data_IF_720706254323
#
_entry.id   IF_720706254323
#
_cell.length_a   1.000
_cell.length_b   1.000
_cell.length_c   1.000
_cell.angle_alpha   90.00
_cell.angle_beta   90.00
_cell.angle_gamma   90.00
#
_symmetry.space_group_name_H-M   'P 1'
#
loop_
_entity.id
_entity.type
_entity.pdbx_description
1 polymer ?
#
# COMPACT_ATOMS: atom_id res chain seq x y z
N UNK A 1 -63.20 -6.30 24.39
CA UNK A 1 -63.26 -4.97 23.84
C UNK A 1 -62.84 -4.59 23.07
N UNK A 2 -62.71 -4.13 21.66
CA UNK A 2 -62.08 -3.91 20.45
C UNK A 2 -61.10 -2.67 20.38
N UNK A 3 -59.51 -2.89 19.93
CA UNK A 3 -59.11 -1.73 19.85
C UNK A 3 -58.31 -2.66 18.57
N UNK A 4 -58.73 -1.60 17.47
CA UNK A 4 -57.96 -1.21 16.15
C UNK A 4 -56.91 -1.06 16.25
N UNK A 5 -56.01 -1.40 15.65
CA UNK A 5 -54.55 -0.94 15.31
C UNK A 5 -54.69 -0.63 14.20
N UNK A 6 -54.32 0.60 13.68
CA UNK A 6 -54.48 1.31 12.29
C UNK A 6 -52.55 1.03 11.61
N UNK A 7 -52.84 0.47 10.43
CA UNK A 7 -51.28 0.34 9.97
C UNK A 7 -51.35 2.16 8.96
N UNK A 8 -50.51 2.38 9.52
CA UNK A 8 -50.25 3.47 8.73
C UNK A 8 -48.67 3.38 7.95
N UNK A 9 -49.60 3.08 6.83
CA UNK A 9 -48.43 3.16 5.43
C UNK A 9 -48.00 4.13 5.13
N UNK A 10 -46.91 4.73 5.19
CA UNK A 10 -46.18 5.82 4.74
C UNK A 10 -45.51 5.42 3.51
N UNK A 11 -46.26 5.84 2.12
CA UNK A 11 -45.20 5.81 0.65
C UNK A 11 -44.34 7.11 1.05
N UNK A 12 -43.51 6.55 1.03
CA UNK A 12 -42.67 7.65 0.79
C UNK A 12 -41.93 7.54 -1.03
N UNK A 13 -42.80 8.56 -2.08
CA UNK A 13 -42.40 8.61 -3.38
C UNK A 13 -41.33 9.09 -3.61
N UNK A 14 -40.00 8.34 -4.22
CA UNK A 14 -38.46 9.54 -4.24
C UNK A 14 -38.41 9.31 -5.45
N UNK A 15 -38.86 10.53 -6.10
CA UNK A 15 -38.31 10.91 -7.54
C UNK A 15 -36.47 10.87 -7.10
N UNK A 16 -36.17 9.90 -7.93
CA UNK A 16 -35.16 9.80 -8.76
C UNK A 16 -34.47 10.38 -9.40
N UNK A 17 -33.59 11.44 -8.93
CA UNK A 17 -32.85 12.60 -9.07
C UNK A 17 -31.86 11.76 -9.60
N UNK A 18 -31.15 11.59 -11.06
CA UNK A 18 -29.96 11.01 -11.51
C UNK A 18 -29.42 12.07 -11.94
N UNK A 19 -28.90 12.09 -10.76
CA UNK A 19 -27.62 13.00 -11.14
C UNK A 19 -26.63 11.82 -11.23
N UNK A 20 -25.93 11.96 -12.50
CA UNK A 20 -24.87 10.93 -12.34
C UNK A 20 -23.32 11.89 -11.95
N UNK A 21 -23.31 11.29 -10.94
CA UNK A 21 -22.19 11.61 -10.33
C UNK A 21 -20.98 10.47 -10.95
N UNK A 22 -19.95 11.07 -11.58
CA UNK A 22 -18.81 9.67 -11.85
C UNK A 22 -18.57 9.37 -10.71
N UNK A 23 -19.13 8.11 -10.30
CA UNK A 23 -18.25 7.01 -9.78
C UNK A 23 -16.51 6.96 -10.01
N UNK A 24 -15.90 7.94 -9.32
CA UNK A 24 -14.81 8.27 -9.44
C UNK A 24 -14.72 6.43 -8.07
N UNK A 25 -14.02 5.79 -8.86
CA UNK A 25 -14.15 4.27 -7.64
C UNK A 25 -13.93 5.59 -6.22
N UNK A 26 -14.90 4.62 -5.89
CA UNK A 26 -15.09 4.79 -4.15
C UNK A 26 -14.25 3.80 -4.19
N UNK A 27 -12.64 4.14 -3.87
CA UNK A 27 -11.82 3.38 -2.69
C UNK A 27 -12.61 3.33 -1.28
N UNK A 28 -13.31 2.44 -2.07
CA UNK A 28 -14.20 1.86 -0.03
C UNK A 28 -13.23 1.05 0.58
N UNK A 29 -12.23 1.65 1.25
CA UNK A 29 -11.64 1.44 1.96
C UNK A 29 -10.38 0.04 1.32
N UNK A 30 -9.44 0.99 0.38
CA UNK A 30 -8.37 0.65 0.21
C UNK A 30 -7.66 0.34 1.57
N UNK A 31 -7.15 -0.82 1.50
CA UNK A 31 -6.52 -1.29 2.67
C UNK A 31 -5.31 -1.10 2.47
N UNK A 32 -4.90 0.43 1.78
CA UNK A 32 -3.81 0.85 1.88
C UNK A 32 -2.36 0.59 3.17
N UNK A 33 -3.39 0.58 4.92
CA UNK A 33 -2.21 0.22 5.64
C UNK A 33 -1.76 1.61 5.98
N UNK A 34 -0.57 1.93 6.87
CA UNK A 34 -0.11 3.15 6.97
C UNK A 34 1.64 3.06 7.16
N UNK A 35 2.05 1.83 6.79
CA UNK A 35 3.25 1.32 6.99
C UNK A 35 3.85 1.72 5.63
N UNK A 36 4.79 2.06 4.93
CA UNK A 36 5.91 1.90 4.15
C UNK A 36 6.78 1.38 4.47
N UNK A 37 6.78 -0.04 3.72
CA UNK A 37 8.14 -1.05 3.65
C UNK A 37 8.62 -0.88 2.10
N UNK A 38 9.96 -0.43 2.86
CA UNK A 38 10.98 -0.30 1.59
C UNK A 38 11.81 -1.62 2.04
N UNK A 39 12.36 -2.68 1.11
CA UNK A 39 13.56 -3.31 0.95
C UNK A 39 14.59 -3.00 0.40
N UNK A 40 16.07 -2.51 0.73
CA UNK A 40 16.91 -2.84 -0.01
C UNK A 40 18.10 -3.58 0.53
N UNK A 41 19.33 -3.30 -0.26
CA UNK A 41 20.83 -4.32 0.58
C UNK A 41 21.60 -3.70 0.93
N UNK A 42 21.30 -1.86 1.51
CA UNK A 42 22.47 -0.89 2.12
C UNK A 42 21.69 0.55 2.18
N UNK A 43 22.57 0.91 3.10
CA UNK A 43 21.85 2.13 3.65
C UNK A 43 21.93 3.21 2.29
N UNK A 44 22.67 3.18 1.49
CA UNK A 44 22.71 4.13 0.22
C UNK A 44 21.30 4.70 -0.03
N UNK A 45 19.98 4.18 -0.66
CA UNK A 45 18.83 4.61 -0.73
C UNK A 45 18.56 5.03 0.26
N UNK A 46 18.32 4.65 1.19
CA UNK A 46 17.83 5.42 2.36
C UNK A 46 18.11 6.68 2.52
N UNK A 47 19.64 6.92 2.66
CA UNK A 47 20.41 8.09 3.00
C UNK A 47 20.19 9.23 1.83
N UNK A 48 19.45 8.51 0.44
CA UNK A 48 18.85 9.84 -0.48
C UNK A 48 17.83 10.32 -0.37
N UNK A 49 16.64 9.07 -0.13
CA UNK A 49 15.59 9.48 0.14
C UNK A 49 15.64 10.35 1.59
N UNK A 50 16.38 9.83 2.40
CA UNK A 50 16.14 10.91 3.79
C UNK A 50 16.64 12.46 3.30
N UNK A 51 17.49 12.16 2.55
CA UNK A 51 18.01 13.65 2.20
C UNK A 51 17.29 14.31 1.28
N UNK A 52 16.61 14.13 0.61
CA UNK A 52 15.72 14.61 -0.52
C UNK A 52 14.03 14.99 -0.52
N UNK A 53 14.17 13.79 0.39
CA UNK A 53 12.49 13.69 0.59
C UNK A 53 11.57 14.73 1.72
N UNK A 54 11.28 15.72 1.15
CA UNK A 54 10.59 16.25 1.97
C UNK A 54 9.70 16.01 3.14
N UNK A 55 9.81 16.73 4.45
CA UNK A 55 9.05 16.11 5.58
C UNK A 55 9.12 14.45 5.98
N UNK A 56 10.89 13.63 5.45
CA UNK A 56 10.91 12.60 5.97
C UNK A 56 11.42 13.02 7.49
N UNK A 57 11.15 12.15 8.55
CA UNK A 57 11.50 12.12 9.84
C UNK A 57 12.42 11.41 10.15
N UNK A 58 13.00 10.91 10.68
CA UNK A 58 13.81 9.64 11.21
C UNK A 58 13.59 9.36 12.74
N UNK A 59 12.97 8.65 13.15
CA UNK A 59 12.62 7.70 14.64
C UNK A 59 13.84 6.82 14.65
N UNK A 60 14.87 5.93 14.21
CA UNK A 60 15.49 5.45 14.34
C UNK A 60 16.58 4.98 13.35
N UNK A 61 17.28 4.12 13.27
CA UNK A 61 18.47 3.44 12.05
C UNK A 61 17.38 3.01 11.19
N UNK A 62 16.41 2.35 11.28
CA UNK A 62 15.30 1.46 10.46
C UNK A 62 13.88 1.74 10.57
N UNK A 63 13.70 2.88 10.97
CA UNK A 63 12.41 3.35 11.19
C UNK A 63 12.48 4.72 10.66
N UNK A 64 11.26 5.42 10.25
CA UNK A 64 11.09 6.87 9.91
C UNK A 64 9.62 7.12 9.81
N UNK A 65 9.30 8.66 9.71
CA UNK A 65 7.86 9.05 9.77
C UNK A 65 7.42 9.94 8.02
N UNK A 66 6.65 9.79 7.40
CA UNK A 66 6.52 10.94 6.00
C UNK A 66 4.74 11.62 6.34
N UNK A 67 4.95 12.65 7.05
CA UNK A 67 3.35 12.91 7.76
C UNK A 67 2.64 11.60 8.68
N UNK A 68 1.38 10.98 8.38
CA UNK A 68 0.84 10.10 9.32
C UNK A 68 1.60 8.37 8.21
N UNK A 69 2.13 8.19 7.58
CA UNK A 69 2.85 6.94 7.18
C UNK A 69 3.89 6.84 7.87
N UNK A 70 4.42 5.65 8.77
CA UNK A 70 5.32 4.61 9.43
C UNK A 70 6.51 4.30 7.76
N UNK A 71 7.76 4.70 8.34
CA UNK A 71 8.49 4.06 7.22
C UNK A 71 9.25 3.27 8.00
N UNK A 72 9.34 1.46 7.02
CA UNK A 72 10.21 0.49 7.86
C UNK A 72 11.30 0.49 6.44
N UNK A 73 12.87 0.49 6.92
CA UNK A 73 13.38 0.51 5.98
C UNK A 73 14.14 -1.40 6.50
N UNK A 74 13.79 -2.20 5.28
CA UNK A 74 14.33 -3.63 5.80
C UNK A 74 15.46 -4.10 4.56
N UNK A 75 16.46 -3.61 5.65
CA UNK A 75 17.76 -3.23 4.90
C UNK A 75 18.70 -5.04 5.13
N UNK A 76 18.88 -5.38 4.09
CA UNK A 76 19.42 -7.31 3.72
C UNK A 76 20.46 -7.44 3.28
N UNK A 77 21.77 -7.26 3.20
CA UNK A 77 23.44 -7.43 2.39
C UNK A 77 22.63 -8.06 1.43
N UNK A 78 23.67 -8.02 0.05
CA UNK A 78 23.31 -9.05 -1.00
C UNK A 78 24.33 -10.17 -0.43
N UNK A 79 25.05 -10.59 0.60
CA UNK A 79 26.25 -11.36 0.54
C UNK A 79 25.26 -12.58 0.39
N UNK A 80 26.38 -13.69 -0.45
CA UNK A 80 25.36 -15.41 -0.60
C UNK A 80 23.67 -14.60 -1.31
N UNK A 81 23.40 -13.81 -2.28
CA UNK A 81 22.12 -13.53 -2.33
C UNK A 81 21.36 -13.59 -1.48
N UNK A 82 21.39 -13.48 -0.17
CA UNK A 82 20.73 -12.65 1.10
C UNK A 82 19.32 -11.89 0.91
N UNK A 83 19.87 -10.68 0.16
CA UNK A 83 19.05 -10.00 -0.14
C UNK A 83 17.43 -10.25 -0.96
N UNK A 84 18.22 -10.94 -2.15
CA UNK A 84 17.09 -11.69 -2.82
C UNK A 84 16.43 -12.55 -2.64
N UNK A 85 16.82 -13.93 -1.45
CA UNK A 85 16.60 -14.46 -0.84
C UNK A 85 15.09 -14.46 0.15
N UNK A 86 15.86 -12.99 0.67
CA UNK A 86 14.77 -12.62 1.83
C UNK A 86 13.59 -11.86 1.13
N UNK A 87 13.63 -11.20 -0.26
CA UNK A 87 12.64 -10.63 -1.02
C UNK A 87 12.07 -11.54 -1.24
N UNK A 88 12.16 -13.07 -2.31
CA UNK A 88 11.07 -13.79 -2.82
C UNK A 88 10.46 -14.57 -1.94
N UNK A 89 10.92 -14.84 -0.50
CA UNK A 89 10.45 -15.42 0.62
C UNK A 89 8.94 -14.34 0.80
N UNK A 90 8.98 -13.21 0.97
CA UNK A 90 8.55 -12.07 1.61
C UNK A 90 7.12 -11.86 0.22
N UNK A 91 7.72 -12.02 -1.30
CA UNK A 91 6.88 -11.63 -2.09
C UNK A 91 5.96 -12.86 -2.35
N UNK A 92 6.35 -14.13 -2.10
CA UNK A 92 5.67 -15.54 -2.01
C UNK A 92 4.20 -15.24 -0.76
N UNK A 93 4.71 -14.38 0.10
CA UNK A 93 3.40 -14.19 0.97
C UNK A 93 2.60 -12.80 1.44
N UNK A 94 2.84 -12.32 -0.02
CA UNK A 94 2.59 -10.60 -0.31
C UNK A 94 1.20 -10.52 -0.33
N UNK A 95 0.69 -11.70 -0.92
CA UNK A 95 -1.19 -11.81 -1.16
C UNK A 95 -2.12 -12.19 0.51
N UNK A 96 -1.27 -12.70 1.28
CA UNK A 96 -2.08 -13.29 2.49
C UNK A 96 -1.50 -12.24 3.58
N UNK A 97 -0.75 -11.32 3.33
CA UNK A 97 0.43 -10.24 3.86
C UNK A 97 -1.17 -9.40 4.49
N UNK A 98 -1.09 -8.83 5.63
CA UNK A 98 -1.90 -7.72 6.14
C UNK A 98 -1.49 -6.04 5.33
N UNK A 99 -2.16 -5.00 5.49
CA UNK A 99 -1.84 -3.96 4.42
C UNK A 99 -0.46 -3.63 4.96
N UNK A 100 -0.22 -3.51 6.03
CA UNK A 100 0.85 -2.55 6.99
C UNK A 100 2.58 -3.74 6.73
N UNK A 101 1.87 -5.07 6.51
CA UNK A 101 3.16 -6.15 6.04
C UNK A 101 3.85 -6.40 5.05
N UNK A 102 2.79 -5.45 4.04
CA UNK A 102 3.41 -6.15 2.48
C UNK A 102 4.46 -5.17 1.90
N UNK A 103 5.12 -5.58 1.06
CA UNK A 103 6.06 -4.95 0.45
C UNK A 103 5.42 -3.79 -0.35
N UNK A 104 5.58 -2.38 -0.17
CA UNK A 104 5.30 -1.58 -1.24
C UNK A 104 6.84 -1.02 -1.82
N UNK A 105 7.69 -1.23 -1.78
CA UNK A 105 8.89 -0.77 -2.60
C UNK A 105 9.75 -1.68 -1.89
N UNK A 106 10.72 -2.14 -3.51
CA UNK A 106 11.81 -2.93 -3.21
C UNK A 106 13.05 -2.33 -4.25
N UNK A 107 14.52 -2.86 -3.77
CA UNK A 107 15.24 -2.50 -5.29
C UNK A 107 15.67 -3.44 -5.63
N UNK A 108 16.03 -3.20 -7.01
CA UNK A 108 16.66 -4.23 -7.78
C UNK A 108 17.80 -3.97 -8.70
N UNK A 109 18.75 -4.75 -8.73
CA UNK A 109 19.79 -4.39 -9.83
C UNK A 109 19.27 -5.11 -11.53
N UNK A 110 19.86 -4.29 -11.96
CA UNK A 110 20.38 -5.01 -13.54
C UNK A 110 19.95 -6.06 -14.14
N UNK A 111 20.93 -6.52 -13.36
CA UNK A 111 21.39 -7.97 -14.02
C UNK A 111 20.23 -9.31 -13.57
N UNK A 112 19.29 -9.03 -12.26
CA UNK A 112 18.06 -9.83 -12.06
C UNK A 112 16.57 -9.07 -11.90
N UNK A 113 16.94 -7.91 -13.05
CA UNK A 113 15.63 -7.12 -12.73
C UNK A 113 14.13 -8.06 -13.56
N UNK A 114 15.03 -8.38 -14.28
CA UNK A 114 13.91 -9.15 -15.23
C UNK A 114 12.92 -10.02 -14.55
N UNK A 115 13.73 -10.79 -13.37
CA UNK A 115 12.62 -11.47 -12.47
C UNK A 115 11.84 -10.83 -11.86
N UNK A 116 11.81 -9.74 -11.84
CA UNK A 116 10.66 -9.22 -11.56
C UNK A 116 10.02 -8.42 -11.67
N UNK A 117 10.13 -7.42 -12.97
CA UNK A 117 9.68 -6.56 -13.82
C UNK A 117 8.01 -7.13 -15.03
N UNK A 118 8.12 -8.08 -14.82
CA UNK A 118 6.93 -9.04 -15.36
C UNK A 118 5.91 -9.74 -14.55
N UNK A 119 5.89 -9.96 -13.38
CA UNK A 119 5.15 -10.57 -12.60
C UNK A 119 4.25 -9.75 -11.65
N UNK A 120 3.24 -10.01 -11.42
CA UNK A 120 2.15 -9.55 -10.79
C UNK A 120 2.89 -8.63 -9.15
N UNK A 121 4.02 -9.12 -8.90
CA UNK A 121 4.81 -8.22 -7.83
C UNK A 121 4.68 -7.05 -8.02
N UNK A 122 5.09 -6.29 -8.89
CA UNK A 122 5.30 -4.81 -9.66
C UNK A 122 3.82 -4.78 -10.20
N UNK A 123 4.21 -2.97 -10.22
CA UNK A 123 2.94 -2.23 -10.96
C UNK A 123 3.86 -1.16 -11.74
N UNK A 124 3.40 -0.38 -12.61
CA UNK A 124 3.74 0.80 -13.12
C UNK A 124 3.70 1.96 -12.07
N UNK A 125 4.92 2.78 -11.97
CA UNK A 125 5.43 3.88 -10.98
C UNK A 125 5.02 5.24 -12.24
N UNK A 126 3.64 5.68 -12.33
CA UNK A 126 3.47 6.77 -13.56
C UNK A 126 1.94 6.74 -13.42
N UNK A 127 1.29 8.27 -13.89
CA UNK A 127 0.11 8.82 -14.00
C UNK A 127 -0.63 7.89 -15.20
N UNK A 128 0.21 6.67 -15.72
CA UNK A 128 -0.65 5.70 -16.77
C UNK A 128 -0.88 4.97 -16.16
N UNK A 129 -0.48 3.80 -14.85
CA UNK A 129 -0.40 3.39 -14.39
C UNK A 129 -1.69 2.50 -13.79
#
# INVERSE_FOLDING_TARGET
MKRKIMAVTLTAAMLAGLAAVPVWADDTGSDEGKVLNIYCWNEEFKSRLTDHYPGYEEVDGTHGKIGDVDVVWNITPSDDNAYQNNLDETLLKQADASADDKIDLFLVEADYALKYVNTDYTMPVGPSG
#
